data_IF_630795283434
#
_entry.id   IF_630795283434
#
_cell.length_a   1.000
_cell.length_b   1.000
_cell.length_c   1.000
_cell.angle_alpha   90.00
_cell.angle_beta   90.00
_cell.angle_gamma   90.00
#
_symmetry.space_group_name_H-M   'P 1'
#
loop_
_entity.id
_entity.type
_entity.pdbx_description
1 polymer ?
#
# COMPACT_ATOMS: atom_id res chain seq x y z
N UNK A 1 -0.38 -1.19 9.32
CA UNK A 1 -1.15 -0.58 8.99
C UNK A 1 -1.57 0.45 9.58
N UNK A 2 -2.02 1.17 9.22
CA UNK A 2 -3.18 2.75 9.86
C UNK A 2 -4.05 3.16 8.97
N UNK A 3 -5.08 3.10 9.17
CA UNK A 3 -6.61 3.67 8.93
C UNK A 3 -7.25 4.60 9.82
N UNK A 4 -7.72 5.52 9.20
CA UNK A 4 -8.40 6.88 9.94
C UNK A 4 -10.49 6.34 9.82
N UNK A 5 -10.68 5.82 11.14
CA UNK A 5 -12.16 5.51 11.07
C UNK A 5 -12.86 5.96 12.02
N UNK A 6 -13.38 7.18 11.19
CA UNK A 6 -14.46 8.18 11.56
C UNK A 6 -13.20 8.61 12.48
N UNK A 7 -13.74 8.61 13.96
CA UNK A 7 -12.82 9.43 15.40
C UNK A 7 -11.61 8.71 15.63
N UNK A 8 -11.25 7.49 15.06
CA UNK A 8 -10.25 6.64 15.88
C UNK A 8 -9.30 6.32 14.19
N UNK A 9 -8.11 6.39 14.80
CA UNK A 9 -6.90 5.92 14.34
C UNK A 9 -6.77 4.14 14.65
N UNK A 10 -7.10 3.63 13.72
CA UNK A 10 -6.66 2.18 13.68
C UNK A 10 -5.06 1.90 13.13
N UNK A 11 -4.44 1.13 14.40
CA UNK A 11 -2.83 1.00 14.20
C UNK A 11 -2.87 -0.80 14.19
N UNK A 12 -2.48 -1.30 12.85
CA UNK A 12 -2.01 -2.87 12.85
C UNK A 12 -0.91 -2.69 12.87
N UNK A 13 -0.28 -3.76 13.63
CA UNK A 13 1.16 -3.85 13.18
C UNK A 13 1.60 -5.38 13.39
N UNK A 14 2.94 -6.11 13.36
CA UNK A 14 3.25 -7.24 14.12
C UNK A 14 4.96 -6.54 14.86
N UNK A 15 4.64 -7.40 15.81
CA UNK A 15 6.27 -7.39 16.91
C UNK A 15 6.40 -8.93 17.28
N UNK A 16 7.72 -8.84 17.04
CA UNK A 16 8.72 -9.86 17.26
C UNK A 16 9.19 -9.79 18.75
N UNK A 17 8.33 -11.30 19.79
CA UNK A 17 8.46 -10.66 20.91
C UNK A 17 9.91 -11.55 21.53
N UNK A 18 10.54 -11.42 22.01
CA UNK A 18 11.36 -12.57 22.63
C UNK A 18 10.70 -13.42 23.64
N UNK A 19 10.50 -14.59 23.80
CA UNK A 19 9.75 -15.59 24.53
C UNK A 19 10.53 -15.85 25.73
N UNK A 20 9.83 -14.95 26.79
CA UNK A 20 10.27 -14.62 27.93
C UNK A 20 9.95 -15.88 28.76
N UNK A 21 10.60 -15.88 30.28
CA UNK A 21 9.72 -17.12 31.14
C UNK A 21 8.53 -16.85 31.76
N UNK A 22 7.82 -17.42 31.93
CA UNK A 22 6.23 -17.03 31.86
C UNK A 22 6.12 -16.31 33.37
N UNK A 23 7.19 -16.24 34.39
CA UNK A 23 7.47 -15.40 35.57
C UNK A 23 7.43 -13.50 34.87
N UNK A 24 8.18 -13.07 33.98
CA UNK A 24 8.23 -12.41 33.61
C UNK A 24 6.83 -11.23 32.88
N UNK A 25 5.96 -10.99 33.30
CA UNK A 25 5.00 -9.96 33.59
C UNK A 25 4.87 -8.90 32.23
N UNK A 26 5.05 -9.09 30.64
CA UNK A 26 5.21 -8.10 29.63
C UNK A 26 3.71 -7.59 29.18
N UNK A 27 3.95 -6.23 29.09
CA UNK A 27 2.74 -5.29 28.73
C UNK A 27 3.24 -4.69 27.55
N UNK A 28 2.84 -4.73 26.12
CA UNK A 28 2.93 -3.69 24.97
C UNK A 28 1.56 -2.76 25.45
N UNK A 29 2.23 -1.47 25.14
CA UNK A 29 1.00 -0.08 24.46
C UNK A 29 1.55 0.41 23.54
N UNK A 30 0.56 1.44 22.85
CA UNK A 30 0.92 2.27 22.05
C UNK A 30 0.50 3.66 23.03
N UNK A 31 1.59 4.81 23.14
CA UNK A 31 1.51 6.07 23.22
C UNK A 31 1.13 6.93 22.33
N UNK A 32 0.41 7.61 22.93
CA UNK A 32 -0.32 8.89 21.95
C UNK A 32 -0.90 9.90 22.47
N UNK A 33 -0.40 11.10 22.55
CA UNK A 33 -1.31 12.51 22.95
C UNK A 33 -1.22 12.11 24.66
N UNK A 34 0.32 11.43 25.46
CA UNK A 34 0.35 11.63 26.64
C UNK A 34 -0.51 10.47 27.49
N UNK A 35 -1.28 9.41 26.24
CA UNK A 35 -1.66 8.76 26.98
C UNK A 35 -1.03 7.32 26.58
N UNK A 36 -1.43 6.27 27.15
CA UNK A 36 -1.18 4.82 26.97
C UNK A 36 -1.92 3.96 26.82
N UNK A 37 -2.42 3.20 25.19
CA UNK A 37 -3.21 2.41 25.07
C UNK A 37 -2.73 0.83 24.94
N UNK A 38 -3.40 -0.17 26.28
CA UNK A 38 -2.86 -1.43 26.41
C UNK A 38 -3.13 -2.23 25.33
N UNK A 39 -2.09 -3.17 24.01
CA UNK A 39 -2.43 -3.85 23.28
C UNK A 39 -2.67 -4.71 23.70
N UNK A 40 -3.44 -5.64 23.30
CA UNK A 40 -3.89 -7.15 23.06
C UNK A 40 -2.99 -7.83 21.67
N UNK A 41 -2.20 -8.76 22.22
CA UNK A 41 -0.70 -9.29 21.51
C UNK A 41 -1.25 -10.58 20.88
N UNK A 42 -1.83 -11.04 19.96
CA UNK A 42 -2.15 -12.35 19.33
C UNK A 42 -1.11 -13.14 18.73
N UNK A 43 -1.10 -14.29 18.91
CA UNK A 43 0.33 -15.21 17.82
C UNK A 43 0.00 -15.30 16.56
N UNK A 44 0.73 -14.52 16.26
CA UNK A 44 0.76 -14.36 14.34
C UNK A 44 -0.05 -15.88 13.87
N UNK A 45 -0.74 -16.43 13.04
CA UNK A 45 -1.37 -17.29 12.86
C UNK A 45 -0.32 -18.59 11.64
N UNK A 46 0.71 -18.04 11.51
CA UNK A 46 1.49 -18.61 10.32
C UNK A 46 3.16 -18.42 10.93
N UNK A 47 3.10 -18.22 12.12
CA UNK A 47 4.44 -18.20 13.02
C UNK A 47 4.86 -19.81 13.15
N UNK A 48 6.18 -19.21 13.08
CA UNK A 48 7.17 -20.63 13.55
C UNK A 48 8.44 -19.94 14.67
N UNK A 49 8.72 -20.70 15.62
CA UNK A 49 9.13 -20.16 16.76
C UNK A 49 10.74 -19.69 15.98
N UNK A 50 11.19 -18.59 15.66
CA UNK A 50 12.83 -18.19 15.13
C UNK A 50 14.00 -18.20 16.82
N UNK A 51 14.56 -19.04 16.51
CA UNK A 51 16.00 -19.06 17.38
C UNK A 51 16.90 -18.04 16.74
N UNK A 52 17.31 -16.95 17.10
CA UNK A 52 18.64 -15.96 17.12
C UNK A 52 19.47 -15.86 18.28
N UNK A 53 20.60 -16.00 18.19
CA UNK A 53 21.24 -15.75 19.03
C UNK A 53 21.55 -16.57 20.50
N UNK A 54 20.61 -18.13 19.91
CA UNK A 54 20.50 -18.99 21.41
C UNK A 54 19.23 -18.59 22.06
N UNK A 55 18.53 -17.43 21.76
CA UNK A 55 16.64 -17.13 21.98
C UNK A 55 15.99 -17.10 21.30
N UNK A 56 15.06 -17.89 22.10
CA UNK A 56 13.72 -17.50 21.32
C UNK A 56 12.70 -16.67 21.14
N UNK A 57 12.06 -16.56 19.98
CA UNK A 57 11.06 -15.61 19.86
C UNK A 57 10.15 -15.85 18.92
N UNK A 58 9.04 -15.39 18.96
CA UNK A 58 7.40 -15.33 18.60
C UNK A 58 7.32 -13.96 17.74
N UNK A 59 6.38 -14.19 16.59
CA UNK A 59 5.90 -13.16 16.14
C UNK A 59 4.03 -12.77 17.07
N UNK A 60 4.11 -11.84 16.95
CA UNK A 60 2.92 -11.67 17.63
C UNK A 60 2.15 -10.33 16.64
N UNK A 61 0.69 -10.39 16.51
CA UNK A 61 0.03 -9.35 15.31
C UNK A 61 -0.58 -8.80 16.31
N UNK A 62 -1.22 -7.56 16.48
CA UNK A 62 -1.42 -6.58 16.88
C UNK A 62 -2.78 -5.72 16.29
N UNK A 63 -3.38 -5.26 16.76
CA UNK A 63 -4.86 -4.42 16.05
C UNK A 63 -5.41 -3.49 17.56
N UNK A 64 -5.48 -2.16 17.39
CA UNK A 64 -5.62 -1.35 18.32
C UNK A 64 -6.35 -0.42 17.71
N UNK A 65 -7.76 0.42 18.41
CA UNK A 65 -8.09 1.79 17.71
C UNK A 65 -8.07 2.84 19.46
N UNK A 66 -7.63 3.60 18.28
CA UNK A 66 -6.73 5.17 19.49
C UNK A 66 -7.79 5.65 19.06
N UNK A 67 -8.30 6.91 20.15
CA UNK A 67 -8.74 7.89 19.79
C UNK A 67 -8.07 9.05 18.93
N UNK A 68 -8.68 9.76 17.86
CA UNK A 68 -7.97 10.13 17.24
C UNK A 68 -8.50 11.34 17.62
N UNK A 69 -7.81 12.38 18.29
CA UNK A 69 -8.47 13.79 18.37
C UNK A 69 -8.33 14.51 17.30
N UNK A 70 -9.83 15.00 16.65
CA UNK A 70 -9.96 16.11 15.52
C UNK A 70 -9.37 17.32 15.48
N UNK A 71 -9.24 17.47 17.07
CA UNK A 71 -8.45 19.24 17.26
C UNK A 71 -7.43 19.20 16.81
N UNK A 72 -6.70 18.24 15.79
CA UNK A 72 -5.11 19.27 15.66
C UNK A 72 -4.75 20.23 14.66
N UNK A 73 -4.43 21.02 15.14
CA UNK A 73 -4.49 22.34 14.49
C UNK A 73 -3.76 22.27 13.31
N UNK A 74 -3.71 22.93 12.44
CA UNK A 74 -2.62 22.90 11.44
C UNK A 74 -1.20 23.36 11.84
N UNK A 75 -0.27 22.43 11.38
CA UNK A 75 0.97 21.85 11.65
C UNK A 75 1.51 21.54 12.94
N UNK A 76 0.44 20.92 13.71
CA UNK A 76 0.63 20.27 14.71
C UNK A 76 0.78 18.81 14.37
N UNK A 77 1.87 18.27 15.46
CA UNK A 77 2.67 16.84 14.97
C UNK A 77 2.65 16.17 16.44
N UNK A 78 1.83 14.86 15.98
CA UNK A 78 1.98 14.17 17.42
C UNK A 78 2.51 12.33 17.11
N UNK A 79 3.31 11.97 17.79
CA UNK A 79 3.65 10.70 18.40
C UNK A 79 2.82 9.29 18.46
N UNK A 80 2.86 8.33 17.60
CA UNK A 80 2.56 6.99 18.60
C UNK A 80 3.38 5.90 18.51
N UNK A 81 3.51 6.41 19.73
CA UNK A 81 5.01 5.24 19.98
C UNK A 81 4.82 4.11 20.74
N UNK A 82 5.43 2.69 20.02
CA UNK A 82 5.27 1.26 20.52
C UNK A 82 6.21 1.31 21.71
N UNK A 83 6.09 0.80 22.89
CA UNK A 83 6.58 0.86 23.99
C UNK A 83 5.96 -0.74 25.14
N UNK A 84 7.81 -1.26 25.39
CA UNK A 84 7.16 -2.60 25.91
C UNK A 84 7.49 -2.27 27.80
N UNK A 85 7.04 -3.09 28.49
CA UNK A 85 7.22 -2.75 29.76
C UNK A 85 7.67 -4.41 30.53
N UNK A 86 8.75 -4.44 31.19
CA UNK A 86 8.79 -5.44 31.98
C UNK A 86 9.19 -5.14 33.24
N UNK A 87 8.18 -6.05 33.59
CA UNK A 87 7.89 -5.45 35.29
C UNK A 87 7.54 -3.78 35.46
N UNK A 88 8.81 -3.11 36.19
CA UNK A 88 8.61 -1.63 36.22
C UNK A 88 9.61 -1.11 35.68
N UNK A 89 10.43 -1.61 34.54
CA UNK A 89 11.04 -1.20 33.47
C UNK A 89 10.66 -1.37 32.14
N UNK A 90 10.71 -0.17 31.39
CA UNK A 90 9.66 -0.01 30.31
C UNK A 90 11.25 0.82 29.18
N UNK A 91 10.83 -0.13 27.71
CA UNK A 91 11.69 0.34 26.62
C UNK A 91 10.98 0.92 25.39
N UNK A 92 10.83 1.66 24.85
CA UNK A 92 10.63 2.53 23.45
C UNK A 92 10.98 1.14 22.45
N UNK A 93 9.90 0.57 21.61
CA UNK A 93 10.14 -0.71 20.61
C UNK A 93 10.72 -0.13 19.29
N UNK A 94 11.49 -0.08 18.75
CA UNK A 94 12.01 0.15 17.68
C UNK A 94 11.11 -0.05 16.42
N UNK A 95 10.58 0.65 15.68
CA UNK A 95 9.39 0.16 14.70
C UNK A 95 10.29 0.15 13.19
N UNK A 96 10.11 -0.92 12.50
CA UNK A 96 10.17 -1.51 11.05
C UNK A 96 8.98 -0.88 10.45
N UNK A 97 8.86 -0.94 9.14
CA UNK A 97 7.93 -0.68 7.89
C UNK A 97 7.67 -1.95 7.15
N UNK A 98 6.06 -2.37 6.99
CA UNK A 98 5.62 -3.66 7.03
C UNK A 98 4.88 -3.79 6.00
N UNK A 99 4.25 -2.48 5.93
CA UNK A 99 2.40 -2.39 5.04
C UNK A 99 2.80 -2.50 3.39
N UNK A 100 1.67 -3.01 3.18
CA UNK A 100 1.45 -2.51 1.65
C UNK A 100 1.39 -1.73 1.39
N UNK A 101 0.94 -0.45 2.45
CA UNK A 101 0.30 0.93 1.58
C UNK A 101 1.48 2.19 2.25
N UNK A 102 2.60 1.40 2.73
CA UNK A 102 3.96 2.79 3.39
C UNK A 102 4.96 2.40 1.97
N UNK A 103 5.45 3.23 1.91
CA UNK A 103 6.54 3.68 0.93
C UNK A 103 7.31 2.69 1.94
N UNK A 104 7.80 1.22 1.49
CA UNK A 104 8.41 0.18 2.34
C UNK A 104 10.21 0.32 1.84
N UNK A 105 10.80 1.57 2.29
CA UNK A 105 12.41 1.62 2.45
C UNK A 105 12.62 1.86 3.22
N UNK A 106 13.17 0.57 4.27
CA UNK A 106 14.31 0.52 5.76
C UNK A 106 15.20 1.84 5.70
N UNK A 107 15.26 2.67 4.51
CA UNK A 107 16.53 2.78 4.19
C UNK A 107 15.91 4.35 3.71
N UNK A 108 14.35 5.01 3.41
CA UNK A 108 13.82 6.07 3.35
C UNK A 108 13.66 6.98 4.12
N UNK A 109 13.56 8.19 4.45
CA UNK A 109 13.60 8.69 5.97
C UNK A 109 12.07 9.36 5.05
N UNK A 110 11.92 9.40 4.26
CA UNK A 110 10.89 10.03 3.70
C UNK A 110 9.79 8.87 3.27
N UNK A 111 9.37 7.57 4.05
CA UNK A 111 8.18 6.77 3.72
C UNK A 111 7.11 7.46 4.63
N UNK A 112 5.84 7.72 3.84
CA UNK A 112 4.80 8.68 4.55
C UNK A 112 3.48 8.08 3.70
N UNK A 113 2.61 8.64 4.59
CA UNK A 113 1.44 7.90 3.66
C UNK A 113 -0.16 9.69 3.75
N UNK A 114 -0.68 9.63 2.85
CA UNK A 114 -1.63 10.66 3.12
C UNK A 114 -2.52 9.71 3.91
N UNK A 115 -3.67 10.45 4.74
CA UNK A 115 -4.58 9.64 5.03
C UNK A 115 -5.71 11.03 5.61
N UNK A 116 -6.97 10.91 5.12
CA UNK A 116 -7.57 12.03 5.09
C UNK A 116 -6.89 13.65 5.66
N UNK A 117 -5.72 14.04 4.97
CA UNK A 117 -5.82 14.86 5.27
C UNK A 117 -4.42 15.30 6.28
N UNK A 118 -3.82 14.02 6.62
CA UNK A 118 -2.76 14.23 7.68
C UNK A 118 -1.90 13.70 7.04
N UNK A 119 -0.20 13.44 7.39
CA UNK A 119 1.18 13.18 7.05
C UNK A 119 0.82 12.25 7.92
N UNK A 120 1.32 11.08 7.28
CA UNK A 120 1.46 9.76 8.40
C UNK A 120 2.69 9.54 8.01
N UNK A 121 4.33 9.50 8.62
CA UNK A 121 5.22 9.32 8.30
C UNK A 121 5.67 7.62 9.39
N UNK A 122 6.28 6.85 8.89
CA UNK A 122 6.91 5.69 10.20
C UNK A 122 8.37 6.42 10.33
N UNK A 123 8.66 5.83 11.33
CA UNK A 123 10.14 6.35 11.61
C UNK A 123 10.74 5.51 12.37
N UNK A 124 12.00 4.68 12.98
CA UNK A 124 12.39 3.73 13.63
C UNK A 124 12.19 4.45 14.75
N UNK A 125 11.45 5.15 15.67
CA UNK A 125 10.68 5.93 16.51
C UNK A 125 9.58 5.54 17.09
N UNK A 126 8.25 5.65 15.63
CA UNK A 126 7.36 5.13 15.82
C UNK A 126 6.77 5.33 14.51
N UNK A 127 5.00 6.01 14.37
CA UNK A 127 4.58 6.86 14.08
C UNK A 127 4.39 7.98 14.27
N UNK A 128 4.91 8.79 13.17
CA UNK A 128 5.04 10.66 13.34
C UNK A 128 3.58 10.96 12.35
N UNK A 129 2.77 11.81 12.86
CA UNK A 129 0.94 12.17 12.56
C UNK A 129 1.36 13.60 12.45
N UNK A 130 1.57 14.64 11.25
CA UNK A 130 1.34 15.61 10.99
C UNK A 130 0.02 15.94 10.16
N UNK A 131 -0.84 16.88 11.16
CA UNK A 131 -1.85 17.83 9.96
C UNK A 131 -0.81 19.25 9.50
N UNK A 132 -0.64 19.09 7.92
CA UNK A 132 -0.04 20.15 7.29
C UNK A 132 -0.97 21.34 7.19
N UNK A 133 -0.37 22.29 7.20
CA UNK A 133 -1.11 23.32 6.94
C UNK A 133 -1.55 24.16 5.72
N UNK A 134 -0.75 23.36 4.56
CA UNK A 134 -0.68 22.99 3.29
C UNK A 134 -0.96 21.61 2.63
N UNK A 135 -1.91 21.07 2.77
CA UNK A 135 -1.60 19.38 2.38
C UNK A 135 -1.05 19.03 0.79
N UNK A 136 -1.57 20.07 -0.31
CA UNK A 136 -0.78 20.25 -1.39
C UNK A 136 0.70 20.53 -1.61
N UNK A 137 1.34 20.93 -0.68
CA UNK A 137 2.62 21.44 -0.62
C UNK A 137 3.45 20.70 -0.19
N UNK A 138 2.44 20.32 0.96
CA UNK A 138 3.61 19.25 1.84
C UNK A 138 3.75 18.10 1.10
N UNK A 139 2.48 17.53 0.54
CA UNK A 139 2.62 16.58 -0.18
C UNK A 139 3.49 16.38 -1.59
N UNK A 140 3.68 17.92 -2.15
CA UNK A 140 4.84 18.16 -2.99
C UNK A 140 6.26 18.14 -2.52
N UNK A 141 6.43 18.81 -1.62
CA UNK A 141 8.03 18.45 -0.84
C UNK A 141 8.21 17.49 -0.31
N UNK A 142 7.06 16.92 0.11
CA UNK A 142 7.63 14.76 0.07
C UNK A 142 7.89 14.09 -1.20
N UNK A 143 7.05 13.96 -1.57
CA UNK A 143 7.51 13.96 -3.39
C UNK A 143 8.74 14.56 -3.78
N UNK A 144 9.10 15.34 -3.95
CA UNK A 144 10.11 15.57 -3.96
C UNK A 144 11.40 15.54 -3.24
N UNK A 145 11.43 15.68 -1.77
CA UNK A 145 12.18 14.98 -1.26
C UNK A 145 12.94 12.83 -1.86
N UNK A 146 11.92 12.76 -1.82
CA UNK A 146 11.79 11.34 -2.35
C UNK A 146 12.53 11.20 -3.64
N UNK A 147 11.92 11.58 -4.82
CA UNK A 147 12.58 11.35 -6.20
C UNK A 147 13.55 12.05 -6.09
N UNK A 148 14.40 12.72 -5.38
CA UNK A 148 15.91 12.80 -4.77
C UNK A 148 16.34 12.06 -4.14
N UNK A 149 16.04 11.24 -3.40
CA UNK A 149 16.25 10.08 -2.80
C UNK A 149 16.70 9.18 -3.72
N UNK A 150 15.42 8.77 -4.63
CA UNK A 150 15.53 7.60 -5.55
C UNK A 150 16.62 7.92 -6.43
N UNK A 151 16.50 8.89 -7.12
CA UNK A 151 18.08 9.67 -7.92
C UNK A 151 18.86 9.25 -7.20
N UNK A 152 19.40 9.61 -5.93
CA UNK A 152 20.77 8.94 -5.64
C UNK A 152 21.19 7.82 -5.46
N UNK A 153 19.89 7.13 -5.12
CA UNK A 153 19.74 5.84 -4.74
C UNK A 153 19.58 4.89 -6.49
N UNK A 154 20.26 5.73 -7.35
CA UNK A 154 20.05 4.80 -8.88
C UNK A 154 18.88 4.61 -9.47
N UNK A 155 17.44 4.27 -8.81
CA UNK A 155 16.52 4.14 -8.90
C UNK A 155 15.65 5.08 -10.32
N UNK A 156 16.45 5.58 -11.25
CA UNK A 156 16.10 6.32 -12.19
C UNK A 156 14.64 6.26 -12.99
N UNK A 157 14.63 4.68 -13.18
CA UNK A 157 13.69 4.22 -13.94
C UNK A 157 12.14 4.49 -13.40
N UNK A 158 12.30 4.55 -11.95
CA UNK A 158 11.03 4.96 -10.50
C UNK A 158 11.09 6.45 -10.87
N UNK A 159 11.77 7.36 -10.60
CA UNK A 159 11.61 8.80 -10.94
C UNK A 159 10.96 8.76 -11.84
N UNK A 160 10.97 8.25 -13.41
CA UNK A 160 10.38 8.53 -14.50
C UNK A 160 9.17 7.85 -14.43
N UNK A 161 9.29 7.15 -13.99
CA UNK A 161 7.66 6.37 -13.54
C UNK A 161 6.75 7.37 -12.86
N UNK A 162 6.95 7.50 -11.10
CA UNK A 162 6.34 8.61 -10.76
C UNK A 162 6.34 9.92 -11.82
N UNK A 163 6.84 10.23 -11.99
CA UNK A 163 6.58 11.95 -13.00
C UNK A 163 6.16 11.71 -13.88
N UNK A 164 5.87 10.33 -14.48
CA UNK A 164 4.89 10.26 -15.54
C UNK A 164 3.61 10.17 -14.77
N UNK A 165 3.40 9.06 -13.75
CA UNK A 165 2.28 9.11 -12.99
C UNK A 165 1.66 10.71 -12.67
N UNK A 166 2.22 11.18 -11.84
CA UNK A 166 1.43 12.80 -11.45
C UNK A 166 1.58 13.18 -12.70
N UNK A 167 1.94 13.27 -13.62
CA UNK A 167 1.71 14.47 -15.22
C UNK A 167 0.31 13.62 -15.56
N UNK A 168 0.22 12.47 -15.37
CA UNK A 168 -0.97 11.69 -16.38
C UNK A 168 -2.36 11.68 -15.40
N UNK A 169 -2.00 11.52 -14.21
CA UNK A 169 -3.18 11.42 -13.02
C UNK A 169 -3.74 12.87 -12.70
N UNK A 170 -3.10 13.94 -13.01
CA UNK A 170 -3.34 15.68 -12.89
C UNK A 170 -4.33 15.80 -13.89
N UNK A 171 -4.14 15.25 -14.90
CA UNK A 171 -5.04 15.41 -16.33
C UNK A 171 -6.09 14.50 -16.75
N UNK A 172 -6.18 13.52 -15.79
CA UNK A 172 -7.44 12.36 -16.09
C UNK A 172 -8.72 12.64 -15.42
N UNK A 173 -9.55 12.61 -16.45
CA UNK A 173 -11.08 13.17 -15.73
C UNK A 173 -12.21 11.88 -15.58
N UNK A 174 -11.56 10.39 -15.78
CA UNK A 174 -12.43 9.59 -15.82
C UNK A 174 -11.55 8.55 -15.05
N UNK A 175 -12.68 7.79 -14.44
CA UNK A 175 -12.20 6.44 -14.36
C UNK A 175 -11.47 5.55 -14.68
N UNK A 176 -10.23 5.06 -14.13
CA UNK A 176 -9.96 3.25 -15.48
C UNK A 176 -9.91 2.23 -14.76
N UNK A 177 -10.20 1.71 -15.90
CA UNK A 177 -10.94 0.31 -15.60
C UNK A 177 -10.05 -0.54 -16.42
N UNK A 178 -9.09 -1.89 -15.57
CA UNK A 178 -8.31 -2.26 -16.32
C UNK A 178 -9.53 -3.86 -16.21
N UNK A 179 -9.42 -4.54 -17.59
CA UNK A 179 -9.93 -5.49 -17.65
C UNK A 179 -9.20 -6.60 -18.35
N UNK A 180 -9.09 -7.49 -17.84
CA UNK A 180 -7.78 -8.97 -18.35
C UNK A 180 -8.69 -9.98 -17.74
N UNK A 181 -8.30 -11.62 -18.36
CA UNK A 181 -8.01 -13.01 -18.46
C UNK A 181 -7.21 -13.60 -18.67
N UNK A 182 -6.70 -14.13 -18.55
CA UNK A 182 -5.20 -14.95 -18.52
C UNK A 182 -4.45 -14.19 -19.41
N UNK A 183 -3.19 -14.58 -19.17
CA UNK A 183 -2.24 -13.42 -20.23
C UNK A 183 -1.92 -13.76 -21.44
N UNK A 184 -2.42 -15.12 -22.12
CA UNK A 184 -2.11 -15.17 -23.30
C UNK A 184 -3.54 -15.24 -24.15
N UNK A 185 -4.35 -15.52 -23.18
CA UNK A 185 -5.92 -16.14 -23.94
C UNK A 185 -7.07 -15.29 -23.54
N UNK A 186 -7.89 -14.68 -24.06
CA UNK A 186 -9.26 -14.01 -23.73
C UNK A 186 -9.84 -14.98 -23.91
N UNK A 187 -11.32 -14.83 -23.50
CA UNK A 187 -12.32 -15.71 -23.89
C UNK A 187 -12.85 -16.07 -22.61
N UNK A 188 -13.32 -15.68 -21.67
CA UNK A 188 -13.38 -15.75 -20.17
C UNK A 188 -14.53 -14.25 -19.79
N UNK A 189 -14.99 -14.57 -18.60
CA UNK A 189 -15.63 -13.18 -18.07
C UNK A 189 -15.07 -12.12 -18.24
N UNK A 190 -13.58 -12.14 -18.21
CA UNK A 190 -13.31 -10.85 -18.51
C UNK A 190 -13.38 -10.20 -20.30
N UNK A 191 -13.13 -10.64 -20.87
CA UNK A 191 -13.65 -10.52 -22.03
C UNK A 191 -15.02 -10.31 -22.25
N UNK A 192 -16.19 -11.26 -22.01
CA UNK A 192 -17.51 -10.59 -21.71
C UNK A 192 -18.13 -9.41 -21.13
N UNK A 193 -16.99 -8.99 -19.82
CA UNK A 193 -17.54 -7.94 -19.40
C UNK A 193 -16.41 -6.63 -20.60
N UNK A 194 -15.66 -6.82 -20.82
CA UNK A 194 -15.14 -5.94 -21.61
C UNK A 194 -15.39 -5.97 -23.09
N UNK A 195 -16.20 -6.61 -23.56
CA UNK A 195 -17.61 -6.15 -24.76
C UNK A 195 -18.66 -5.33 -23.99
N UNK A 196 -18.98 -6.05 -22.78
CA UNK A 196 -20.40 -5.15 -22.23
C UNK A 196 -20.28 -3.68 -22.31
N UNK A 197 -18.67 -3.72 -21.56
CA UNK A 197 -18.40 -1.79 -22.06
C UNK A 197 -18.19 -1.26 -22.64
N UNK A 198 -17.48 -2.10 -24.25
CA UNK A 198 -17.27 -1.48 -25.24
C UNK A 198 -18.90 -1.31 -26.28
N UNK A 199 -20.03 -1.81 -25.80
CA UNK A 199 -21.40 -1.91 -26.18
C UNK A 199 -22.22 -0.26 -25.39
N UNK A 200 -21.80 -0.73 -24.11
CA UNK A 200 -22.32 0.27 -23.45
C UNK A 200 -21.88 2.12 -23.25
N UNK A 201 -20.73 1.42 -24.12
CA UNK A 201 -19.92 3.09 -23.48
C UNK A 201 -20.20 4.06 -22.69
N UNK A 202 -19.59 3.58 -21.27
CA UNK A 202 -19.76 4.67 -20.31
C UNK A 202 -18.79 6.22 -20.29
N UNK A 203 -19.63 6.97 -19.88
CA UNK A 203 -19.57 8.24 -20.22
C UNK A 203 -18.00 8.66 -19.30
N UNK A 204 -17.92 8.06 -17.93
CA UNK A 204 -17.10 8.45 -17.06
C UNK A 204 -15.64 7.40 -16.56
N UNK A 205 -15.77 6.41 -17.68
CA UNK A 205 -15.05 5.33 -17.32
C UNK A 205 -14.53 5.01 -18.71
N UNK A 206 -13.21 5.26 -18.29
CA UNK A 206 -11.62 5.01 -19.75
C UNK A 206 -11.59 3.25 -19.40
N UNK A 207 -11.73 2.48 -20.15
CA UNK A 207 -11.27 1.12 -19.85
C UNK A 207 -10.00 0.61 -21.10
N UNK A 208 -9.52 -0.44 -20.70
CA UNK A 208 -8.16 -1.11 -21.47
C UNK A 208 -8.59 -2.62 -20.95
N UNK A 209 -8.51 -3.32 -22.12
CA UNK A 209 -7.85 -4.76 -21.92
C UNK A 209 -6.30 -5.18 -21.95
N UNK A 210 -6.14 -5.53 -20.68
CA UNK A 210 -4.82 -6.03 -20.53
C UNK A 210 -4.36 -7.99 -21.37
N UNK A 211 -3.42 -7.90 -22.38
CA UNK A 211 -3.22 -9.28 -22.63
C UNK A 211 -1.63 -9.41 -22.96
N UNK A 212 -1.06 -10.29 -23.20
CA UNK A 212 0.43 -10.37 -23.98
C UNK A 212 0.46 -10.02 -24.95
N UNK A 213 1.43 -9.43 -25.67
CA UNK A 213 1.91 -8.83 -26.90
C UNK A 213 2.15 -10.15 -27.68
N UNK A 214 1.31 -10.66 -28.81
CA UNK A 214 1.45 -11.60 -29.73
C UNK A 214 0.18 -12.63 -29.55
N UNK A 215 -0.22 -12.71 -28.50
CA UNK A 215 -1.50 -13.38 -28.54
C UNK A 215 -2.88 -13.20 -29.54
N UNK A 216 -3.15 -14.46 -29.88
CA UNK A 216 -4.13 -14.69 -30.67
C UNK A 216 -4.86 -14.14 -30.86
N UNK A 217 -5.36 -13.37 -30.21
CA UNK A 217 -7.16 -12.88 -29.48
C UNK A 217 -6.20 -11.06 -29.27
N UNK A 218 -5.16 -10.89 -29.44
CA UNK A 218 -4.87 -9.24 -29.34
C UNK A 218 -5.89 -8.55 -30.44
N UNK A 219 -6.09 -9.09 -31.87
CA UNK A 219 -6.31 -8.50 -32.88
C UNK A 219 -7.98 -8.28 -32.72
N UNK A 220 -8.64 -9.62 -32.18
CA UNK A 220 -10.06 -9.53 -31.41
C UNK A 220 -10.38 -8.95 -30.45
N UNK A 221 -9.33 -8.63 -29.05
CA UNK A 221 -9.89 -7.67 -28.47
C UNK A 221 -10.08 -5.76 -29.10
N UNK A 222 -8.70 -5.89 -29.91
CA UNK A 222 -8.86 -4.43 -30.35
C UNK A 222 -9.94 -3.71 -31.30
N UNK A 223 -10.92 -5.01 -31.60
CA UNK A 223 -12.09 -4.40 -31.97
C UNK A 223 -13.07 -3.77 -31.21
N UNK A 224 -13.02 -3.96 -29.82
CA UNK A 224 -13.85 -3.84 -28.61
C UNK A 224 -13.45 -2.75 -28.04
N UNK A 225 -12.05 -2.01 -28.03
CA UNK A 225 -11.55 -1.44 -27.22
C UNK A 225 -10.11 -0.98 -27.49
N UNK A 226 -9.27 -0.65 -26.07
CA UNK A 226 -8.00 -0.13 -25.88
C UNK A 226 -7.67 -1.41 -25.60
N UNK A 227 -6.26 -2.04 -26.15
CA UNK A 227 -5.37 -3.11 -25.72
C UNK A 227 -4.17 -3.08 -25.10
N UNK A 228 -3.97 -2.97 -23.76
CA UNK A 228 -2.54 -2.87 -23.47
C UNK A 228 -2.06 -4.01 -23.25
N UNK A 229 -0.47 -4.56 -23.21
CA UNK A 229 0.36 -5.41 -23.78
C UNK A 229 1.10 -5.24 -22.10
N UNK A 230 1.05 -7.01 -21.56
CA UNK A 230 1.79 -6.76 -20.05
C UNK A 230 3.15 -6.46 -20.31
N UNK A 231 3.78 -5.84 -19.22
CA UNK A 231 5.60 -5.49 -19.26
C UNK A 231 5.64 -4.24 -20.03
N UNK A 232 5.04 -3.66 -20.92
CA UNK A 232 5.17 -2.46 -21.41
C UNK A 232 4.95 -1.23 -20.57
N UNK A 233 5.55 -0.28 -20.64
CA UNK A 233 5.72 1.15 -20.30
C UNK A 233 3.92 1.54 -19.83
N UNK A 234 3.06 1.58 -21.33
CA UNK A 234 2.05 2.06 -21.27
C UNK A 234 0.84 1.25 -20.75
N UNK A 235 0.81 -0.64 -20.13
CA UNK A 235 0.49 -1.18 -19.29
C UNK A 235 1.08 -0.91 -17.54
N UNK A 236 2.06 -0.38 -17.02
CA UNK A 236 2.84 -0.40 -16.05
C UNK A 236 2.03 1.01 -15.68
N UNK A 237 1.98 2.14 -16.46
CA UNK A 237 1.74 4.02 -16.10
C UNK A 237 -0.17 3.34 -15.86
N UNK A 238 -0.87 2.70 -16.89
CA UNK A 238 -2.04 2.05 -16.65
C UNK A 238 -2.38 2.10 -15.47
N UNK A 239 -1.93 0.61 -14.89
CA UNK A 239 -1.73 -0.48 -13.68
C UNK A 239 -1.71 0.93 -12.43
N UNK A 240 -0.52 1.73 -12.57
CA UNK A 240 -0.39 3.19 -11.05
C UNK A 240 -2.09 3.63 -11.52
N UNK A 241 -2.04 4.02 -12.55
CA UNK A 241 -3.39 4.65 -12.70
C UNK A 241 -4.78 4.29 -12.48
N UNK A 242 -4.88 2.84 -12.48
CA UNK A 242 -6.73 2.15 -12.39
C UNK A 242 -6.92 2.51 -11.34
N UNK A 243 -8.39 2.78 -11.37
CA UNK A 243 -8.85 2.84 -10.39
C UNK A 243 -9.72 1.48 -9.52
N UNK A 244 -9.96 0.54 -10.91
CA UNK A 244 -10.03 -0.64 -10.51
C UNK A 244 -9.57 -1.93 -11.74
N UNK A 245 -9.26 -2.62 -11.33
CA UNK A 245 -9.02 -3.76 -11.77
C UNK A 245 -10.09 -5.28 -12.01
N UNK A 246 -10.78 -5.63 -13.07
CA UNK A 246 -11.22 -6.66 -13.01
C UNK A 246 -10.65 -7.67 -13.87
N UNK A 247 -10.61 -9.11 -13.21
CA UNK A 247 -10.41 -10.09 -13.89
C UNK A 247 -10.58 -11.68 -13.47
N UNK A 248 -11.03 -12.51 -14.23
CA UNK A 248 -11.28 -13.74 -14.39
C UNK A 248 -10.23 -14.79 -13.45
N UNK A 249 -8.75 -14.29 -13.34
CA UNK A 249 -7.82 -14.41 -13.02
C UNK A 249 -7.18 -14.07 -11.36
N UNK A 250 -6.98 -14.56 -10.29
CA UNK A 250 -5.82 -13.48 -9.29
C UNK A 250 -4.34 -13.95 -9.25
N UNK A 251 -4.19 -13.89 -10.33
CA UNK A 251 -2.65 -14.41 -10.55
C UNK A 251 -1.70 -13.26 -9.85
N UNK A 252 -0.27 -13.26 -10.10
CA UNK A 252 0.55 -12.33 -9.54
C UNK A 252 0.88 -11.40 -10.86
N UNK A 253 1.05 -12.12 -11.80
CA UNK A 253 0.85 -11.06 -13.02
C UNK A 253 -0.24 -10.11 -13.08
N UNK A 254 -1.63 -10.53 -12.71
CA UNK A 254 -2.54 -9.63 -12.72
C UNK A 254 -2.44 -8.12 -10.96
N UNK A 255 -1.97 -8.47 -10.49
CA UNK A 255 -2.22 -8.03 -9.10
C UNK A 255 -0.47 -7.51 -9.17
N UNK A 256 0.01 -7.60 -10.04
CA UNK A 256 1.77 -6.86 -9.82
C UNK A 256 2.30 -6.78 -11.62
N UNK A 257 2.02 -5.64 -11.67
CA UNK A 257 2.82 -4.82 -12.94
C UNK A 257 4.34 -4.15 -12.76
N UNK A 258 4.61 -4.65 -11.89
CA UNK A 258 6.37 -4.57 -11.14
C UNK A 258 7.12 -5.76 -10.84
N UNK A 259 8.48 -5.66 -10.49
CA UNK A 259 9.31 -6.65 -9.74
C UNK A 259 8.95 -6.40 -8.79
N UNK A 260 9.10 -7.03 -7.62
CA UNK A 260 9.11 -6.96 -6.46
C UNK A 260 10.10 -6.28 -5.73
N UNK A 261 10.99 -5.85 -5.90
CA UNK A 261 12.21 -4.53 -5.56
C UNK A 261 11.34 -3.39 -6.32
N UNK A 262 11.01 -3.37 -7.13
CA UNK A 262 10.09 -2.13 -8.47
C UNK A 262 9.21 -1.32 -7.46
N UNK A 263 8.55 -2.62 -6.94
CA UNK A 263 6.68 -2.57 -5.87
C UNK A 263 7.13 -1.70 -5.19
N UNK A 264 7.79 -2.13 -4.30
CA UNK A 264 8.26 -0.97 -3.20
C UNK A 264 8.54 0.56 -2.98
N UNK A 265 8.77 0.22 -4.05
CA UNK A 265 8.51 2.17 -4.47
C UNK A 265 7.67 2.63 -4.93
N UNK A 266 6.77 1.98 -5.39
CA UNK A 266 5.31 2.19 -5.88
C UNK A 266 4.09 2.07 -5.66
N UNK A 267 3.96 1.96 -4.02
CA UNK A 267 3.31 0.74 -3.47
C UNK A 267 2.08 1.99 -3.35
N UNK A 268 2.61 3.11 -2.87
CA UNK A 268 1.86 4.43 -2.31
C UNK A 268 1.21 5.22 -3.56
N UNK A 269 1.22 4.56 -4.65
CA UNK A 269 0.43 5.16 -6.50
C UNK A 269 -0.79 4.20 -6.32
N UNK A 270 -0.87 2.76 -5.64
CA UNK A 270 -1.90 1.65 -6.14
C UNK A 270 -2.84 2.11 -5.38
N UNK A 271 -4.31 2.17 -6.14
CA UNK A 271 -5.30 2.90 -5.12
C UNK A 271 -6.23 1.69 -5.92
N UNK A 272 -6.17 1.04 -6.46
CA UNK A 272 -7.29 0.17 -7.51
C UNK A 272 -8.01 -1.25 -6.49
N UNK A 273 -9.02 -0.57 -6.93
CA UNK A 273 -9.98 -1.93 -6.23
C UNK A 273 -10.05 -3.02 -7.41
N UNK A 274 -9.74 -4.40 -7.00
CA UNK A 274 -9.67 -5.82 -7.51
C UNK A 274 -11.16 -6.52 -7.63
N UNK A 275 -11.89 -6.65 -8.19
CA UNK A 275 -12.87 -7.62 -9.10
C UNK A 275 -12.24 -8.43 -9.07
N UNK A 276 -12.49 -9.78 -8.96
CA UNK A 276 -12.48 -10.95 -9.16
C UNK A 276 -13.94 -11.24 -9.82
N UNK A 277 -13.38 -11.59 -11.27
CA UNK A 277 -15.21 -12.24 -12.19
C UNK A 277 -14.83 -13.64 -12.08
N UNK A 278 -15.90 -14.14 -11.18
CA UNK A 278 -16.04 -15.45 -11.46
C UNK A 278 -15.23 -16.61 -12.75
N UNK A 279 -14.69 -17.57 -12.61
CA UNK A 279 -14.66 -18.51 -13.69
C UNK A 279 -16.38 -18.99 -13.80
N UNK A 280 -16.77 -18.93 -15.15
CA UNK A 280 -17.54 -19.93 -15.53
C UNK A 280 -17.47 -21.59 -15.15
N UNK A 281 -18.02 -22.32 -14.50
CA UNK A 281 -17.53 -23.50 -14.02
C UNK A 281 -17.49 -24.51 -15.77
#
# INVERSE_FOLDING_TARGET
NVEHRGDQLLVEGRIRKWIVDARCTTKFVLAFAGKEYPVELRIYPHDCEETMFGERYRHYEFSVHIPFDSAFTPGQTRWVRPRLYFGDSKCDVGTGYGGRRFLAAKQCDSAYRMIDGYVVLATPQGLKIQKPKDEKATHRALERRYLKWLWHNKQKHIVWLRLLYWFLASRRKKSLWIVSDREEVAGDNGEAFFRFLANEQPADIDYAFVINKGSPDDKRMRRYGRVLHFGTLRYKLAFLLADVILSSQANDFILNAFTIWDNRYLRDLMHFDFVFLQHGI
#
